data_IF_908364073110
#
_entry.id   IF_908364073110
#
_cell.length_a   1.000
_cell.length_b   1.000
_cell.length_c   1.000
_cell.angle_alpha   90.00
_cell.angle_beta   90.00
_cell.angle_gamma   90.00
#
_symmetry.space_group_name_H-M   'P 1'
#
loop_
_entity.id
_entity.type
_entity.pdbx_description
1 polymer ?
#
# COMPACT_ATOMS: atom_id res chain seq x y z
N UNK A 1 4.38 -46.92 15.39
CA UNK A 1 5.59 -46.43 14.54
C UNK A 1 7.06 -45.75 15.45
N UNK A 2 8.25 -46.62 14.67
CA UNK A 2 9.44 -46.83 15.36
C UNK A 2 10.21 -44.91 15.34
N UNK A 3 10.79 -44.40 16.65
CA UNK A 3 11.25 -43.01 16.98
C UNK A 3 12.22 -43.23 15.56
N UNK A 4 13.01 -44.19 15.22
CA UNK A 4 13.82 -44.15 13.47
C UNK A 4 13.05 -43.68 12.51
N UNK A 5 11.62 -43.49 12.56
CA UNK A 5 10.98 -43.62 11.14
C UNK A 5 10.35 -42.14 11.39
N UNK A 6 10.65 -41.70 12.67
CA UNK A 6 10.49 -39.51 12.32
C UNK A 6 11.52 -39.08 12.75
N UNK A 7 12.62 -39.56 12.69
CA UNK A 7 14.11 -38.81 12.65
C UNK A 7 14.38 -38.41 10.92
N UNK A 8 13.59 -39.78 10.76
CA UNK A 8 14.06 -39.75 8.48
C UNK A 8 13.15 -38.57 8.38
N UNK A 9 11.85 -38.90 8.53
CA UNK A 9 10.88 -37.84 8.06
C UNK A 9 11.24 -36.52 8.43
N UNK A 10 11.44 -35.94 9.65
CA UNK A 10 12.03 -34.89 10.02
C UNK A 10 13.46 -34.17 8.80
N UNK A 11 14.54 -35.55 9.06
CA UNK A 11 15.67 -35.30 7.77
C UNK A 11 15.28 -34.92 6.39
N UNK A 12 14.40 -35.53 6.19
CA UNK A 12 13.72 -34.82 4.67
C UNK A 12 13.17 -33.76 4.42
N UNK A 13 12.41 -33.36 5.59
CA UNK A 13 11.62 -32.52 5.42
C UNK A 13 13.04 -30.99 5.59
N UNK A 14 13.93 -31.32 6.43
CA UNK A 14 14.98 -29.65 6.28
C UNK A 14 15.59 -30.24 5.00
N UNK A 15 15.76 -31.23 4.36
CA UNK A 15 16.66 -30.82 3.24
C UNK A 15 15.95 -30.31 2.42
N UNK A 16 14.67 -30.68 2.29
CA UNK A 16 13.62 -29.95 0.78
C UNK A 16 13.28 -28.88 1.12
N UNK A 17 13.04 -27.71 2.37
CA UNK A 17 13.55 -26.62 2.61
C UNK A 17 14.74 -26.06 1.68
N UNK A 18 16.17 -26.08 2.49
CA UNK A 18 17.38 -26.60 1.80
C UNK A 18 17.92 -26.57 0.75
N UNK A 19 16.81 -27.56 0.24
CA UNK A 19 17.26 -27.73 -1.68
C UNK A 19 16.47 -26.71 -2.25
N UNK A 20 15.44 -26.29 -1.74
CA UNK A 20 14.68 -25.27 -2.55
C UNK A 20 15.10 -24.02 -2.33
N UNK A 21 15.93 -23.26 -1.75
CA UNK A 21 16.63 -22.06 -1.25
C UNK A 21 17.82 -22.43 -2.40
N UNK A 22 18.33 -23.30 -2.64
CA UNK A 22 19.49 -23.17 -3.21
C UNK A 22 19.10 -23.20 -5.07
N UNK A 23 18.18 -23.55 -5.17
CA UNK A 23 17.71 -23.91 -6.38
C UNK A 23 17.58 -22.04 -6.98
N UNK A 24 16.94 -21.44 -5.78
CA UNK A 24 16.41 -20.07 -6.56
C UNK A 24 17.40 -19.20 -6.33
N UNK A 25 19.01 -19.15 -5.72
CA UNK A 25 20.07 -18.46 -5.95
C UNK A 25 20.76 -18.61 -6.93
N UNK A 26 21.01 -20.05 -8.11
CA UNK A 26 21.65 -20.30 -8.92
C UNK A 26 20.85 -20.50 -9.75
N UNK A 27 19.57 -20.36 -10.30
CA UNK A 27 18.96 -20.49 -11.27
C UNK A 27 19.27 -19.20 -12.43
N UNK A 28 19.17 -19.52 -13.75
CA UNK A 28 19.56 -18.43 -14.99
C UNK A 28 18.40 -17.61 -15.06
N UNK A 29 18.42 -16.42 -14.40
CA UNK A 29 17.64 -15.54 -14.74
C UNK A 29 17.70 -14.78 -16.56
N UNK A 30 16.29 -14.41 -16.78
CA UNK A 30 16.49 -13.84 -17.95
C UNK A 30 16.71 -12.18 -17.48
N UNK A 31 17.33 -11.65 -18.76
CA UNK A 31 17.57 -9.97 -18.44
C UNK A 31 16.52 -9.45 -18.63
N UNK A 32 15.00 -9.85 -19.39
CA UNK A 32 13.55 -9.60 -19.06
C UNK A 32 12.85 -9.58 -17.71
N UNK A 33 13.32 -10.70 -17.12
CA UNK A 33 12.78 -10.66 -16.10
C UNK A 33 13.90 -9.94 -14.94
N UNK A 34 14.73 -10.19 -14.73
CA UNK A 34 15.72 -9.23 -13.83
C UNK A 34 15.56 -7.65 -14.07
N UNK A 35 15.09 -7.23 -15.25
CA UNK A 35 14.62 -5.67 -15.79
C UNK A 35 13.23 -5.45 -14.99
N UNK A 36 12.56 -6.71 -15.16
CA UNK A 36 11.00 -6.36 -14.58
C UNK A 36 11.37 -6.01 -13.32
N UNK A 37 11.75 -6.86 -12.25
CA UNK A 37 11.93 -6.83 -11.18
C UNK A 37 12.51 -5.80 -10.65
N UNK A 38 13.45 -5.02 -10.98
CA UNK A 38 13.95 -4.31 -10.81
C UNK A 38 13.44 -2.74 -10.57
N UNK A 39 12.49 -2.75 -11.87
CA UNK A 39 11.23 -1.36 -12.54
C UNK A 39 10.76 -1.63 -11.31
N UNK A 40 10.03 -2.96 -10.82
CA UNK A 40 9.01 -2.91 -9.77
C UNK A 40 8.83 -2.80 -8.62
N UNK A 41 10.46 -3.23 -7.71
CA UNK A 41 10.68 -2.76 -7.07
C UNK A 41 10.90 -1.18 -6.55
N UNK A 42 11.70 -0.99 -7.77
CA UNK A 42 12.31 0.63 -7.58
C UNK A 42 10.74 1.72 -7.08
N UNK A 43 9.31 1.16 -8.25
CA UNK A 43 8.30 1.72 -8.06
C UNK A 43 7.90 1.94 -6.81
N UNK A 44 8.09 0.31 -5.71
CA UNK A 44 6.87 -0.06 -4.99
C UNK A 44 7.69 1.28 -3.71
N UNK A 45 8.78 0.12 -3.62
CA UNK A 45 9.81 1.23 -2.61
C UNK A 45 9.59 2.75 -2.24
N UNK A 46 9.67 3.50 -3.81
CA UNK A 46 9.41 4.81 -3.74
C UNK A 46 8.41 4.96 -3.73
N UNK A 47 6.74 4.37 -4.21
CA UNK A 47 5.89 4.67 -3.50
C UNK A 47 5.21 4.53 -2.09
N UNK A 48 5.80 3.39 -1.71
CA UNK A 48 5.69 3.07 -0.25
C UNK A 48 6.67 4.66 0.99
N UNK A 49 7.45 4.62 0.48
CA UNK A 49 7.97 5.91 0.98
C UNK A 49 7.76 7.51 0.59
N UNK A 50 6.83 7.46 -0.36
CA UNK A 50 6.00 8.62 -0.85
C UNK A 50 4.67 8.38 0.17
N UNK A 51 4.09 7.25 0.54
CA UNK A 51 3.00 7.14 1.30
C UNK A 51 3.17 7.03 2.86
N UNK A 52 4.33 7.03 3.52
CA UNK A 52 5.29 7.21 4.76
C UNK A 52 5.00 8.23 4.75
N UNK A 53 5.76 9.39 3.44
CA UNK A 53 6.14 10.97 3.89
C UNK A 53 4.84 11.80 3.85
N UNK A 54 3.99 11.42 2.96
CA UNK A 54 2.87 12.31 3.10
C UNK A 54 1.91 11.74 4.08
N UNK A 55 1.95 10.71 4.71
CA UNK A 55 0.99 10.40 5.98
C UNK A 55 1.73 11.00 6.99
N UNK A 56 2.63 11.12 7.29
CA UNK A 56 3.64 12.28 8.49
C UNK A 56 2.98 13.51 8.09
N UNK A 57 2.89 14.20 6.96
CA UNK A 57 2.51 15.41 6.46
C UNK A 57 0.96 15.85 7.09
N UNK A 58 -0.03 14.92 6.50
CA UNK A 58 -1.00 14.97 6.42
C UNK A 58 -1.58 14.80 7.83
N UNK A 59 -0.59 13.68 8.87
CA UNK A 59 -0.79 13.85 10.56
C UNK A 59 -0.66 15.13 10.94
N UNK A 60 0.74 15.98 10.46
CA UNK A 60 0.90 17.31 11.21
C UNK A 60 -0.27 18.41 10.64
N UNK A 61 -0.34 18.56 9.32
CA UNK A 61 -2.16 19.36 8.53
C UNK A 61 -2.75 18.99 9.36
N UNK A 62 -3.51 17.76 9.93
CA UNK A 62 -4.23 17.11 10.52
C UNK A 62 -5.48 16.73 9.63
N UNK A 63 -5.20 16.41 8.78
CA UNK A 63 -5.75 15.61 7.56
C UNK A 63 -6.34 14.49 7.47
N UNK A 64 -6.15 14.03 9.31
CA UNK A 64 -6.37 12.62 9.15
C UNK A 64 -7.57 12.78 10.72
N UNK A 65 -8.17 11.73 10.96
CA UNK A 65 -9.42 11.55 11.90
C UNK A 65 -8.58 10.80 12.78
N UNK A 66 -7.59 9.72 12.91
CA UNK A 66 -6.32 9.09 13.97
C UNK A 66 -4.83 9.16 13.11
N UNK A 67 -4.12 9.34 14.15
CA UNK A 67 -2.94 9.77 14.06
C UNK A 67 -2.54 8.49 14.68
N UNK A 68 -1.53 7.77 14.88
CA UNK A 68 -1.11 6.66 15.40
C UNK A 68 0.73 6.96 15.03
N UNK A 69 1.70 6.05 15.97
CA UNK A 69 2.72 6.20 15.79
C UNK A 69 3.53 4.87 14.89
N UNK A 70 3.78 5.15 13.84
CA UNK A 70 4.24 4.03 12.80
C UNK A 70 5.61 3.85 12.87
N UNK A 71 6.20 2.41 12.47
CA UNK A 71 7.28 2.61 12.53
C UNK A 71 8.50 3.18 11.18
N UNK A 72 9.67 3.29 11.64
CA UNK A 72 10.38 4.42 11.01
C UNK A 72 11.09 3.43 9.47
N UNK A 73 9.94 2.83 9.31
CA UNK A 73 10.93 2.07 8.54
C UNK A 73 10.09 0.94 7.42
N UNK A 74 10.54 0.41 6.23
CA UNK A 74 9.84 -0.35 5.51
C UNK A 74 10.02 -2.01 4.92
N UNK A 75 9.78 -2.88 5.65
CA UNK A 75 9.86 -4.49 5.51
C UNK A 75 9.29 -4.73 4.22
N UNK A 76 10.22 -5.52 3.21
CA UNK A 76 9.60 -6.23 2.13
C UNK A 76 10.41 -7.73 2.15
N UNK A 77 8.74 -8.38 1.44
CA UNK A 77 9.20 -10.00 1.74
C UNK A 77 8.52 -10.99 0.74
N UNK A 78 8.85 -11.32 -0.25
CA UNK A 78 8.32 -12.57 -1.12
C UNK A 78 7.08 -13.54 -0.54
N UNK A 79 7.59 -13.68 0.92
CA UNK A 79 6.58 -14.74 1.83
C UNK A 79 5.57 -15.04 2.01
N UNK A 80 4.87 -13.77 2.08
CA UNK A 80 3.24 -13.35 1.88
C UNK A 80 2.61 -13.34 0.14
N UNK A 81 3.33 -13.85 -0.47
CA UNK A 81 2.97 -14.09 -2.06
C UNK A 81 2.79 -14.97 -2.45
N UNK A 82 1.21 -15.91 -2.63
CA UNK A 82 1.30 -16.70 -3.06
C UNK A 82 2.36 -17.48 -3.99
N UNK A 83 2.73 -18.88 -3.96
CA UNK A 83 3.41 -19.16 -5.34
C UNK A 83 3.02 -19.15 -6.61
N UNK A 84 1.37 -19.30 -6.66
CA UNK A 84 1.16 -19.33 -8.42
C UNK A 84 0.95 -17.72 -8.76
N UNK A 85 1.46 -16.75 -7.74
CA UNK A 85 1.40 -15.76 -8.58
C UNK A 85 2.69 -14.84 -8.79
N UNK A 86 3.61 -15.59 -8.59
CA UNK A 86 4.93 -15.04 -8.55
C UNK A 86 5.68 -16.05 -9.40
N UNK A 87 6.33 -16.42 -10.57
CA UNK A 87 7.58 -17.53 -11.10
C UNK A 87 7.93 -17.59 -10.10
N UNK A 88 8.65 -18.85 -10.36
CA UNK A 88 10.36 -19.13 -9.69
C UNK A 88 11.29 -17.93 -10.38
N UNK A 89 11.12 -17.65 -11.61
CA UNK A 89 12.30 -16.86 -12.29
C UNK A 89 11.61 -15.48 -11.36
N UNK A 90 11.39 -15.04 -11.29
CA UNK A 90 11.21 -13.58 -10.89
C UNK A 90 10.77 -13.94 -9.26
N UNK A 91 11.19 -15.01 -8.80
CA UNK A 91 11.32 -14.86 -7.09
C UNK A 91 13.33 -14.75 -7.21
N UNK A 92 13.37 -15.78 -8.12
CA UNK A 92 14.92 -15.15 -8.04
C UNK A 92 15.44 -13.78 -8.41
N UNK A 93 15.22 -13.54 -9.32
CA UNK A 93 15.30 -11.65 -9.85
C UNK A 93 15.26 -11.23 -8.48
N UNK A 94 13.72 -11.43 -7.86
CA UNK A 94 14.20 -10.59 -6.47
C UNK A 94 14.80 -10.68 -5.37
N UNK A 95 15.21 -12.20 -4.98
CA UNK A 95 16.13 -12.21 -4.29
C UNK A 95 18.03 -11.72 -4.81
N UNK A 96 17.91 -11.97 -6.00
CA UNK A 96 19.31 -11.29 -6.43
C UNK A 96 19.26 -9.26 -6.24
N UNK A 97 17.84 -9.04 -6.37
CA UNK A 97 18.13 -7.77 -6.03
C UNK A 97 17.80 -7.44 -4.19
N UNK A 98 17.43 -8.26 -3.42
CA UNK A 98 17.81 -8.49 -2.20
C UNK A 98 16.72 -8.49 -1.01
N UNK A 99 15.26 -8.43 -1.92
CA UNK A 99 13.99 -9.17 -1.53
C UNK A 99 13.77 -10.84 -1.79
N UNK A 100 13.08 -11.37 -0.93
CA UNK A 100 12.99 -12.77 -0.74
C UNK A 100 12.22 -12.82 0.39
N UNK A 101 11.92 -14.52 0.48
CA UNK A 101 10.90 -14.75 1.66
C UNK A 101 11.18 -14.27 2.61
N UNK A 102 12.31 -13.69 3.46
CA UNK A 102 12.49 -13.20 4.74
C UNK A 102 12.13 -11.78 4.48
N UNK A 103 11.41 -11.46 5.78
CA UNK A 103 11.22 -9.74 5.70
C UNK A 103 12.18 -8.76 6.27
N UNK A 104 12.91 -8.47 5.23
CA UNK A 104 14.41 -7.19 4.80
C UNK A 104 13.60 -6.29 4.56
N UNK A 105 14.26 -5.26 5.35
CA UNK A 105 14.39 -3.61 5.07
C UNK A 105 14.94 -3.30 4.12
N UNK A 106 13.88 -2.05 3.19
CA UNK A 106 14.21 -1.87 2.16
C UNK A 106 14.18 -0.55 2.12
N UNK A 107 13.71 0.36 3.60
CA UNK A 107 13.95 1.64 3.63
C UNK A 107 13.88 1.76 4.72
N UNK A 108 14.55 2.93 5.33
CA UNK A 108 14.85 3.31 6.77
C UNK A 108 14.33 4.80 6.80
N UNK A 109 13.87 5.66 7.71
CA UNK A 109 13.54 7.14 7.56
C UNK A 109 14.85 7.72 8.21
N UNK A 110 15.77 8.49 7.41
CA UNK A 110 16.59 9.40 7.30
C UNK A 110 16.89 10.18 9.02
N UNK A 111 15.55 10.21 9.72
CA UNK A 111 15.76 10.96 10.56
C UNK A 111 15.34 10.38 12.03
N UNK A 112 15.22 9.05 12.02
CA UNK A 112 15.47 7.74 12.56
C UNK A 112 16.95 7.20 12.89
N UNK A 113 17.00 7.17 14.43
CA UNK A 113 18.31 6.99 14.56
C UNK A 113 19.03 5.81 14.16
N UNK A 114 20.21 5.86 13.56
CA UNK A 114 20.67 4.82 12.40
C UNK A 114 21.24 3.33 12.86
N UNK A 115 20.27 3.02 13.94
CA UNK A 115 20.15 1.31 14.55
C UNK A 115 19.64 0.26 13.63
N UNK A 116 19.02 0.77 12.41
CA UNK A 116 18.58 -0.49 11.76
C UNK A 116 19.30 -0.05 10.35
N UNK A 117 19.44 -0.89 9.20
CA UNK A 117 20.29 -0.44 7.91
C UNK A 117 18.92 -1.33 6.61
N UNK A 118 19.11 -0.91 5.93
CA UNK A 118 18.84 -1.01 4.64
C UNK A 118 19.39 -2.87 4.34
N UNK A 119 18.74 -3.73 4.12
CA UNK A 119 19.07 -5.42 3.92
C UNK A 119 18.81 -6.37 5.00
N UNK A 120 18.91 -5.53 6.74
CA UNK A 120 18.67 -6.12 7.61
C UNK A 120 17.60 -7.11 7.36
N UNK A 121 17.37 -7.94 7.97
CA UNK A 121 16.58 -9.18 8.29
C UNK A 121 15.95 -9.45 9.52
N UNK A 122 14.61 -8.60 9.65
CA UNK A 122 13.82 -8.77 10.68
C UNK A 122 12.76 -10.19 10.95
N UNK A 123 13.25 -10.51 11.82
CA UNK A 123 12.73 -11.85 12.54
C UNK A 123 11.60 -11.98 13.02
N UNK A 124 11.44 -10.67 13.77
CA UNK A 124 10.50 -10.30 15.27
C UNK A 124 10.22 -9.37 15.76
N UNK A 125 9.16 -8.11 15.57
CA UNK A 125 8.59 -7.08 16.23
C UNK A 125 7.74 -7.14 17.57
N UNK A 126 8.28 -6.24 18.78
CA UNK A 126 7.38 -6.18 19.79
C UNK A 126 7.28 -7.59 20.50
N UNK A 127 8.18 -8.55 20.43
CA UNK A 127 7.73 -10.07 20.40
C UNK A 127 7.35 -10.62 19.95
N UNK A 128 6.82 -10.50 18.31
CA UNK A 128 6.21 -11.36 17.89
C UNK A 128 6.82 -11.44 16.77
N UNK A 129 6.74 -12.55 16.51
CA UNK A 129 7.61 -13.60 15.79
C UNK A 129 7.23 -13.30 14.05
N UNK A 130 8.14 -13.31 13.08
CA UNK A 130 8.07 -12.93 11.54
C UNK A 130 7.85 -14.46 11.05
N UNK A 131 7.10 -15.37 10.83
CA UNK A 131 7.35 -16.58 10.48
C UNK A 131 7.63 -16.33 8.62
N UNK A 132 9.25 -16.75 8.05
CA UNK A 132 9.24 -16.27 6.90
C UNK A 132 8.42 -17.14 5.56
N UNK A 133 8.06 -18.76 6.20
CA UNK A 133 7.34 -18.98 4.83
C UNK A 133 5.70 -19.21 5.40
N UNK A 134 5.15 -18.47 6.76
CA UNK A 134 3.76 -17.96 6.47
C UNK A 134 3.14 -16.54 6.35
N UNK A 135 2.52 -16.95 4.98
CA UNK A 135 1.58 -15.64 4.27
C UNK A 135 1.85 -14.67 5.19
N UNK A 136 1.36 -13.64 5.05
CA UNK A 136 1.37 -12.23 5.98
C UNK A 136 2.11 -11.95 7.08
N UNK A 137 2.62 -13.08 7.68
CA UNK A 137 3.57 -13.33 8.99
C UNK A 137 3.86 -11.62 9.40
N UNK A 138 4.75 -10.75 8.83
CA UNK A 138 5.47 -9.61 8.78
C UNK A 138 4.29 -8.69 8.89
N UNK A 139 3.12 -8.80 8.26
CA UNK A 139 2.06 -7.78 8.10
C UNK A 139 0.95 -8.01 9.10
N UNK A 140 0.94 -9.16 9.82
CA UNK A 140 0.52 -9.26 11.07
C UNK A 140 1.25 -8.89 11.88
N UNK A 141 2.20 -8.96 12.15
CA UNK A 141 2.89 -8.93 13.19
C UNK A 141 3.26 -7.07 13.44
N UNK A 142 3.54 -6.98 12.17
CA UNK A 142 3.55 -4.66 12.31
C UNK A 142 1.87 -3.98 12.79
N UNK A 143 0.99 -4.61 11.90
CA UNK A 143 -0.91 -4.64 12.18
C UNK A 143 -0.67 -4.61 14.23
N UNK A 144 -0.58 -5.89 14.54
CA UNK A 144 -0.47 -6.06 15.85
C UNK A 144 0.35 -4.97 16.76
N UNK A 145 1.64 -4.92 15.96
CA UNK A 145 2.81 -3.89 17.16
C UNK A 145 2.70 -2.62 17.26
N UNK A 146 1.85 -2.44 15.99
CA UNK A 146 1.01 -0.64 16.17
C UNK A 146 0.24 -0.66 16.98
N UNK A 147 -0.89 -1.51 16.68
CA UNK A 147 -2.51 -2.02 17.96
C UNK A 147 -2.14 -1.77 19.66
N UNK A 148 -0.97 -2.10 19.86
CA UNK A 148 -0.57 -2.61 21.44
C UNK A 148 0.47 -1.21 21.57
N UNK A 149 0.88 -0.31 21.27
CA UNK A 149 1.78 0.53 20.86
C UNK A 149 1.14 1.52 21.62
N UNK A 150 1.76 2.04 23.11
CA UNK A 150 1.51 3.56 23.72
C UNK A 150 2.55 4.23 23.05
N UNK A 151 2.01 5.50 23.48
CA UNK A 151 2.83 6.82 22.84
C UNK A 151 4.10 6.52 23.71
N UNK A 152 5.10 7.43 22.73
CA UNK A 152 6.43 7.39 23.24
C UNK A 152 7.21 5.89 23.13
N UNK A 153 6.33 4.66 23.41
CA UNK A 153 6.71 3.51 23.73
C UNK A 153 7.58 2.57 22.31
N UNK A 154 9.06 2.42 22.01
CA UNK A 154 9.28 2.45 21.04
C UNK A 154 9.21 0.88 20.47
N UNK A 155 9.39 0.98 18.94
CA UNK A 155 9.19 -0.79 18.32
C UNK A 155 10.69 -1.19 18.84
N UNK A 156 10.66 -2.40 19.27
CA UNK A 156 11.69 -3.26 19.86
C UNK A 156 11.66 -4.62 18.64
N UNK A 157 12.64 -3.95 17.46
CA UNK A 157 12.85 -4.92 16.01
C UNK A 157 14.11 -6.35 16.74
N UNK A 158 13.89 -7.54 16.53
CA UNK A 158 14.44 -8.42 16.24
C UNK A 158 15.31 -8.77 15.21
N UNK A 159 16.15 -8.88 15.02
CA UNK A 159 17.43 -8.93 13.78
C UNK A 159 17.67 -10.54 13.75
N UNK A 160 17.92 -11.12 12.74
CA UNK A 160 18.32 -12.43 12.41
C UNK A 160 19.26 -13.48 12.96
N UNK A 161 20.38 -11.84 12.90
CA UNK A 161 21.44 -12.33 13.68
C UNK A 161 21.35 -12.26 15.20
N UNK A 162 20.61 -12.24 16.02
CA UNK A 162 19.87 -11.84 17.14
C UNK A 162 20.06 -10.66 17.88
N UNK A 163 20.70 -9.52 16.96
CA UNK A 163 20.34 -8.20 17.71
C UNK A 163 18.62 -7.80 17.71
N UNK A 164 18.96 -6.69 18.64
CA UNK A 164 17.35 -5.98 19.04
C UNK A 164 17.68 -4.67 19.09
N UNK A 165 17.01 -3.98 18.23
CA UNK A 165 17.21 -2.80 18.12
C UNK A 165 16.05 -1.99 18.22
N UNK A 166 15.97 -0.75 19.25
CA UNK A 166 14.66 0.29 19.31
C UNK A 166 14.69 1.45 18.79
N UNK A 167 13.45 1.51 17.88
CA UNK A 167 13.12 2.69 16.88
C UNK A 167 12.04 3.47 17.56
N UNK A 168 11.92 4.71 18.09
CA UNK A 168 10.54 5.58 18.04
C UNK A 168 9.94 5.72 16.74
N UNK A 169 8.56 5.39 17.21
CA UNK A 169 7.69 5.47 16.54
C UNK A 169 7.19 7.09 15.32
N UNK A 170 6.74 7.47 14.59
CA UNK A 170 6.75 9.07 13.90
C UNK A 170 5.42 8.74 13.95
N UNK A 171 4.70 9.67 14.50
CA UNK A 171 3.30 10.47 14.00
C UNK A 171 2.92 10.06 12.87
N UNK A 172 1.49 9.37 12.36
CA UNK A 172 1.24 9.15 10.89
C UNK A 172 0.16 9.07 10.84
N UNK A 173 -1.14 9.21 9.45
CA UNK A 173 -2.35 8.69 9.73
C UNK A 173 -2.36 7.61 9.42
N UNK A 174 -3.59 6.76 10.36
CA UNK A 174 -3.28 5.74 10.49
C UNK A 174 -3.58 4.66 9.17
N UNK A 175 -4.36 5.10 8.38
CA UNK A 175 -5.27 3.93 7.32
C UNK A 175 -4.66 3.69 5.64
N UNK A 176 -3.18 4.38 5.80
CA UNK A 176 -3.31 4.37 4.56
C UNK A 176 -1.35 3.18 4.41
N UNK A 177 -0.38 3.27 5.80
CA UNK A 177 0.93 2.74 5.43
C UNK A 177 0.92 1.47 5.99
N UNK A 178 0.51 0.69 4.86
CA UNK A 178 1.44 -1.10 4.95
C UNK A 178 2.99 -1.34 4.68
N UNK A 179 3.49 -0.83 5.43
CA UNK A 179 5.03 -1.01 5.50
C UNK A 179 5.30 -2.37 4.80
N UNK A 180 4.43 -3.38 4.45
CA UNK A 180 4.99 -4.51 4.48
C UNK A 180 3.84 -5.15 3.25
N UNK A 181 4.19 -4.78 2.08
CA UNK A 181 3.54 -5.63 1.08
C UNK A 181 4.00 -5.63 -0.53
N UNK A 182 4.88 -6.70 -0.41
CA UNK A 182 4.87 -6.74 -1.93
C UNK A 182 4.07 -7.65 -2.97
N UNK A 183 3.59 -6.63 -3.41
CA UNK A 183 1.80 -6.71 -4.29
C UNK A 183 2.41 -7.91 -5.14
N UNK A 184 1.74 -8.74 -5.51
CA UNK A 184 1.91 -10.10 -6.43
C UNK A 184 1.20 -9.64 -7.50
N UNK A 185 0.53 -8.92 -7.14
CA UNK A 185 -1.04 -8.40 -8.25
C UNK A 185 -1.17 -7.18 -8.27
N UNK A 186 0.21 -6.22 -8.32
CA UNK A 186 -0.64 -4.67 -8.21
C UNK A 186 -1.34 -4.38 -9.30
N UNK A 187 -1.77 -5.02 -10.40
CA UNK A 187 -2.79 -4.82 -11.49
C UNK A 187 -3.86 -4.73 -10.48
N UNK A 188 -4.07 -5.27 -9.95
CA UNK A 188 -5.65 -5.54 -9.37
C UNK A 188 -6.20 -4.58 -8.37
N UNK A 189 -7.01 -4.01 -8.69
CA UNK A 189 -8.09 -3.12 -7.74
C UNK A 189 -8.89 -3.95 -6.73
N UNK A 190 -8.34 -4.45 -5.17
CA UNK A 190 -8.78 -4.92 -4.75
C UNK A 190 -10.01 -4.20 -3.19
N UNK A 191 -11.05 -3.36 -3.51
CA UNK A 191 -10.80 -3.33 -1.79
C UNK A 191 -11.28 -4.76 -1.25
N UNK A 192 -10.28 -5.13 -0.52
CA UNK A 192 -10.12 -6.33 0.62
C UNK A 192 -10.56 -5.58 1.57
N UNK A 193 -11.38 -6.14 2.29
CA UNK A 193 -12.39 -5.42 3.34
C UNK A 193 -11.84 -5.44 4.70
N UNK A 194 -10.22 -4.68 4.45
CA UNK A 194 -9.47 -4.50 5.37
C UNK A 194 -9.42 -2.65 4.69
N UNK A 195 -8.43 -1.70 5.45
CA UNK A 195 -8.78 -0.63 5.56
C UNK A 195 -7.66 0.12 4.43
N UNK A 196 -7.26 -0.37 3.71
CA UNK A 196 -6.83 -0.08 2.24
C UNK A 196 -6.96 -0.21 0.81
N UNK A 197 -6.68 0.55 0.24
CA UNK A 197 -6.75 1.02 -1.57
C UNK A 197 -6.18 1.14 -2.09
N UNK A 198 -5.81 -0.15 -2.78
CA UNK A 198 -5.12 -0.92 -3.62
C UNK A 198 -4.84 0.70 -5.21
N UNK A 199 -3.76 1.59 -5.04
CA UNK A 199 -3.65 2.50 -6.06
C UNK A 199 -3.53 1.29 -7.51
N UNK A 200 -4.09 2.23 -8.33
CA UNK A 200 -4.21 0.76 -9.42
C UNK A 200 -2.70 0.71 -10.03
N UNK A 201 -1.90 -0.55 -10.36
CA UNK A 201 -0.83 -1.34 -11.05
C UNK A 201 -0.54 -0.07 -12.26
N UNK A 202 -1.71 -0.53 -13.42
CA UNK A 202 -1.16 0.49 -14.63
C UNK A 202 -1.06 1.96 -14.34
N UNK A 203 -1.05 2.78 -13.44
CA UNK A 203 -1.40 4.00 -13.13
C UNK A 203 0.41 4.06 -12.57
N UNK A 204 0.59 3.07 -11.51
CA UNK A 204 1.66 2.82 -10.73
C UNK A 204 3.15 2.68 -11.84
N UNK A 205 2.96 2.05 -12.97
CA UNK A 205 3.45 1.06 -14.13
C UNK A 205 3.72 3.18 -14.56
N UNK A 206 2.46 4.01 -15.08
CA UNK A 206 3.18 5.30 -15.79
C UNK A 206 4.03 6.14 -14.37
N UNK A 207 4.30 6.16 -13.46
CA UNK A 207 5.16 6.67 -12.60
C UNK A 207 6.51 6.58 -12.83
N UNK A 208 6.76 7.53 -13.44
CA UNK A 208 7.94 7.73 -14.00
C UNK A 208 9.25 8.27 -12.74
N UNK A 209 8.58 9.71 -12.07
CA UNK A 209 9.35 10.61 -11.34
C UNK A 209 8.95 10.10 -10.02
N UNK A 210 9.44 10.76 -9.12
CA UNK A 210 9.21 10.53 -7.29
C UNK A 210 8.13 11.21 -7.09
N UNK A 211 7.68 12.72 -8.32
CA UNK A 211 7.03 13.38 -8.40
C UNK A 211 5.43 12.96 -8.68
N UNK A 212 5.71 12.24 -9.81
CA UNK A 212 4.01 11.18 -10.16
C UNK A 212 3.61 10.16 -8.69
N UNK A 213 5.09 9.85 -7.68
CA UNK A 213 4.86 8.72 -6.81
C UNK A 213 4.12 9.26 -5.64
N UNK A 214 4.99 10.85 -5.46
CA UNK A 214 4.25 11.58 -4.37
C UNK A 214 2.71 12.24 -4.76
N UNK A 215 2.64 12.15 -5.62
CA UNK A 215 1.13 12.54 -6.49
C UNK A 215 -0.16 11.32 -5.90
N UNK A 216 0.53 10.10 -6.42
CA UNK A 216 -0.22 8.88 -5.78
C UNK A 216 -0.04 8.66 -4.53
N UNK A 217 0.75 8.54 -3.76
CA UNK A 217 0.70 9.14 -2.41
C UNK A 217 -0.29 9.71 -1.91
N UNK A 218 -0.35 10.93 -2.14
CA UNK A 218 -0.89 12.28 -1.55
C UNK A 218 -2.41 11.91 -2.18
N UNK A 219 -2.61 11.13 -3.30
CA UNK A 219 -4.52 10.69 -3.77
C UNK A 219 -4.98 9.37 -3.11
N UNK A 220 -4.15 8.61 -2.93
CA UNK A 220 -4.07 7.41 -2.01
C UNK A 220 -4.77 7.32 -0.70
N UNK A 221 -3.75 8.11 -0.13
CA UNK A 221 -3.80 8.53 1.34
C UNK A 221 -5.20 9.25 1.62
N UNK A 222 -5.34 10.10 0.61
CA UNK A 222 -6.94 11.04 0.71
C UNK A 222 -8.49 10.21 0.68
N UNK A 223 -7.98 8.89 -0.14
CA UNK A 223 -9.62 8.53 -0.33
C UNK A 223 -9.14 7.45 0.94
N UNK A 224 -7.94 6.86 1.69
CA UNK A 224 -7.86 6.13 2.34
C UNK A 224 -7.88 6.52 4.01
N UNK A 225 -7.40 7.77 4.37
CA UNK A 225 -7.23 8.29 5.76
C UNK A 225 -8.14 9.87 5.82
N UNK A 226 -8.83 10.34 4.99
CA UNK A 226 -9.20 11.70 5.05
C UNK A 226 -10.93 11.67 5.74
N UNK A 227 -11.62 12.69 6.39
CA UNK A 227 -12.66 11.73 7.16
C UNK A 227 -13.85 12.00 6.48
N UNK A 228 -13.90 12.61 4.98
CA UNK A 228 -15.01 12.37 4.05
C UNK A 228 -14.91 11.35 3.35
N UNK A 229 -13.59 10.85 3.04
CA UNK A 229 -13.60 9.77 2.61
C UNK A 229 -13.89 8.60 3.71
N UNK A 230 -13.62 8.39 4.88
CA UNK A 230 -13.73 7.76 6.02
C UNK A 230 -15.16 7.59 5.85
N UNK A 231 -15.77 8.75 6.19
CA UNK A 231 -17.37 9.17 6.52
C UNK A 231 -18.38 8.06 5.25
N UNK A 232 -18.16 8.48 4.37
CA UNK A 232 -18.45 8.35 3.16
C UNK A 232 -17.87 6.29 2.77
N UNK A 233 -17.25 5.88 2.98
CA UNK A 233 -16.87 4.30 3.20
C UNK A 233 -17.54 4.04 4.92
N UNK A 234 -17.74 4.11 5.29
CA UNK A 234 -18.51 3.77 6.61
C UNK A 234 -19.92 3.80 6.33
N UNK A 235 -20.36 5.02 5.59
CA UNK A 235 -21.31 5.11 5.10
C UNK A 235 -21.99 3.72 4.06
N UNK A 236 -21.05 3.66 3.17
CA UNK A 236 -21.03 2.59 2.31
C UNK A 236 -20.71 1.21 2.49
N UNK A 237 -20.44 0.93 3.55
CA UNK A 237 -19.84 -0.26 4.74
C UNK A 237 -20.87 -1.01 5.08
N UNK A 238 -22.11 0.02 6.21
CA UNK A 238 -23.15 0.04 6.78
C UNK A 238 -24.56 -0.45 5.27
N UNK A 239 -24.19 0.08 4.41
CA UNK A 239 -25.36 0.01 3.21
C UNK A 239 -24.95 -1.49 2.40
N UNK A 240 -23.79 -2.10 2.30
CA UNK A 240 -23.16 -3.11 1.98
C UNK A 240 -23.51 -4.11 2.54
N UNK A 241 -24.19 -4.06 3.82
CA UNK A 241 -24.41 -5.40 4.87
C UNK A 241 -24.61 -6.33 3.77
N UNK A 242 -24.46 -7.83 3.44
CA UNK A 242 -25.27 -8.14 2.71
C UNK A 242 -26.66 -8.80 2.99
N UNK A 243 -27.36 -8.79 4.10
CA UNK A 243 -28.88 -8.66 4.75
C UNK A 243 -29.16 -7.34 4.63
N UNK A 244 -28.42 -6.02 4.13
CA UNK A 244 -29.79 -4.61 3.71
C UNK A 244 -29.23 -4.88 2.73
N UNK A 245 -28.37 -5.28 1.66
CA UNK A 245 -28.29 -5.09 0.58
C UNK A 245 -29.19 -5.92 -0.53
N UNK A 246 -29.38 -6.73 0.04
CA UNK A 246 -30.07 -7.84 -0.90
C UNK A 246 -31.84 -7.79 -0.67
N UNK A 247 -32.00 -6.95 0.52
CA UNK A 247 -33.30 -6.20 0.60
C UNK A 247 -33.66 -5.33 -0.39
N UNK A 248 -32.66 -4.37 -0.79
CA UNK A 248 -33.22 -3.46 -1.34
C UNK A 248 -32.96 -3.31 -2.77
N UNK A 249 -32.24 -4.75 -3.37
CA UNK A 249 -32.12 -5.06 -4.62
C UNK A 249 -33.56 -6.38 -5.10
N UNK A 250 -34.07 -6.84 -3.88
CA UNK A 250 -34.99 -7.77 -3.83
C UNK A 250 -36.62 -7.31 -4.05
N UNK A 251 -36.35 -5.51 -4.26
CA UNK A 251 -37.82 -4.81 -3.83
C UNK A 251 -37.98 -3.92 -5.12
N UNK A 252 -36.60 -4.28 -6.19
CA UNK A 252 -37.22 -3.46 -7.63
C UNK A 252 -36.84 -3.95 -9.14
N UNK A 253 -36.45 -5.67 -8.90
CA UNK A 253 -36.51 -6.65 -10.05
C UNK A 253 -37.26 -7.93 -9.32
N UNK A 254 -38.75 -8.04 -10.20
CA UNK A 254 -39.29 -9.76 -10.02
C UNK A 254 -38.31 -9.99 -11.02
N UNK A 255 -37.36 -11.38 -10.43
CA UNK A 255 -36.92 -12.10 -10.74
C UNK A 255 -34.95 -11.98 -10.74
N UNK A 256 -34.87 -11.12 -9.88
CA UNK A 256 -33.60 -11.02 -9.78
C UNK A 256 -32.91 -11.57 -8.70
N UNK A 257 -33.12 -12.95 -8.44
CA UNK A 257 -32.95 -13.85 -7.37
C UNK A 257 -31.66 -14.45 -7.11
N UNK A 258 -30.77 -13.84 -8.40
CA UNK A 258 -29.15 -14.43 -8.28
C UNK A 258 -28.23 -13.30 -8.21
N UNK A 259 -28.17 -11.94 -8.24
CA UNK A 259 -26.84 -11.64 -8.52
C UNK A 259 -26.62 -11.95 -6.42
N UNK A 260 -25.36 -12.38 -6.57
CA UNK A 260 -24.74 -12.79 -5.18
C UNK A 260 -24.19 -11.49 -4.30
N UNK A 261 -24.70 -11.47 -2.74
CA UNK A 261 -24.81 -10.08 -2.31
C UNK A 261 -23.29 -9.96 -2.10
N UNK A 262 -22.39 -10.76 -2.41
CA UNK A 262 -20.83 -10.15 -2.62
C UNK A 262 -20.73 -8.91 -3.92
N UNK A 263 -21.27 -9.13 -5.06
CA UNK A 263 -21.38 -8.78 -6.21
C UNK A 263 -22.22 -6.87 -5.83
N UNK A 264 -23.58 -6.95 -5.49
CA UNK A 264 -23.99 -5.93 -5.14
C UNK A 264 -23.61 -5.16 -3.96
N UNK A 265 -22.82 -5.68 -2.60
CA UNK A 265 -22.07 -5.13 -1.78
C UNK A 265 -20.52 -4.05 -2.16
N UNK A 266 -20.14 -5.04 -3.60
CA UNK A 266 -18.90 -4.35 -4.04
C UNK A 266 -19.30 -2.95 -4.56
N UNK A 267 -20.58 -3.21 -5.79
CA UNK A 267 -20.79 -2.07 -6.23
C UNK A 267 -21.57 -0.99 -5.50
N UNK A 268 -22.06 -0.88 -4.03
CA UNK A 268 -22.45 -0.20 -3.32
C UNK A 268 -20.99 0.02 -2.66
N UNK A 269 -20.36 -0.14 -2.17
CA UNK A 269 -18.92 0.16 -1.90
C UNK A 269 -17.91 1.07 -2.77
N UNK A 270 -18.61 0.85 -4.27
CA UNK A 270 -17.58 1.47 -5.35
C UNK A 270 -18.75 3.18 -5.31
N UNK A 271 -20.03 2.71 -5.67
CA UNK A 271 -20.61 3.95 -5.48
C UNK A 271 -20.71 5.01 -4.54
N UNK A 272 -20.22 4.11 -3.18
CA UNK A 272 -20.26 5.34 -1.93
C UNK A 272 -19.11 6.48 -1.94
N UNK A 273 -18.32 5.92 -2.85
CA UNK A 273 -16.82 7.06 -3.26
C UNK A 273 -16.99 7.72 -4.05
N UNK A 274 -17.73 7.58 -5.72
CA UNK A 274 -17.63 8.34 -6.60
C UNK A 274 -17.25 10.13 -6.50
N UNK A 275 -17.68 10.26 -5.29
CA UNK A 275 -17.38 11.81 -4.98
C UNK A 275 -16.12 12.11 -4.41
N UNK A 276 -15.13 11.32 -4.31
CA UNK A 276 -14.14 11.12 -3.06
C UNK A 276 -12.98 11.38 -4.62
N UNK A 277 -12.76 10.47 -5.58
CA UNK A 277 -11.85 10.23 -6.36
C UNK A 277 -11.60 11.76 -7.21
N UNK A 278 -12.14 12.61 -7.43
CA UNK A 278 -12.11 14.00 -8.13
C UNK A 278 -11.44 15.04 -6.86
N UNK A 279 -12.22 14.87 -5.32
CA UNK A 279 -11.54 15.70 -4.72
C UNK A 279 -10.40 15.35 -4.46
N UNK A 280 -9.71 14.06 -4.11
CA UNK A 280 -8.29 13.16 -3.68
C UNK A 280 -7.58 13.74 -5.03
N UNK A 281 -7.76 13.79 -6.52
CA UNK A 281 -7.19 14.17 -7.43
C UNK A 281 -7.11 15.69 -7.02
N UNK A 282 -7.61 16.76 -6.62
CA UNK A 282 -7.82 18.19 -6.20
C UNK A 282 -6.67 18.17 -5.05
N UNK A 283 -6.64 17.42 -4.25
CA UNK A 283 -6.28 17.53 -2.89
C UNK A 283 -4.31 17.45 -3.70
N UNK A 284 -4.53 16.30 -3.92
CA UNK A 284 -2.63 15.60 -4.37
C UNK A 284 -2.29 16.24 -5.17
N UNK A 285 -2.82 17.16 -6.02
CA UNK A 285 -2.83 18.29 -6.94
C UNK A 285 -2.14 19.53 -6.49
N UNK A 286 -2.84 20.03 -5.55
CA UNK A 286 -2.57 21.13 -4.32
C UNK A 286 -1.35 20.43 -3.30
N UNK A 287 -1.03 19.57 -2.93
CA UNK A 287 -0.15 18.80 -1.99
C UNK A 287 1.29 19.57 -2.63
N UNK A 288 1.32 18.66 -4.04
CA UNK A 288 2.68 18.95 -4.92
C UNK A 288 2.90 20.01 -5.17
N UNK A 289 2.10 21.09 -4.89
CA UNK A 289 2.35 22.62 -4.86
C UNK A 289 2.66 23.33 -3.95
N UNK A 290 1.87 22.56 -3.15
CA UNK A 290 2.49 23.31 -2.00
C UNK A 290 4.20 22.87 -1.32
N UNK A 291 4.56 21.87 -1.97
CA UNK A 291 5.90 21.26 -1.43
C UNK A 291 6.89 22.18 -2.94
N UNK A 292 6.37 23.07 -3.71
CA UNK A 292 7.08 23.68 -4.81
C UNK A 292 7.36 23.08 -6.04
N UNK A 293 6.44 21.81 -5.97
CA UNK A 293 6.78 21.19 -6.56
C UNK A 293 5.74 21.09 -7.94
N UNK A 294 5.61 20.63 -9.50
CA UNK A 294 5.08 20.74 -10.51
C UNK A 294 3.80 20.24 -10.40
N UNK A 295 2.40 21.05 -9.69
CA UNK A 295 1.50 20.31 -9.57
C UNK A 295 0.53 19.27 -10.90
N UNK A 296 1.53 19.24 -11.66
CA UNK A 296 1.01 18.36 -13.51
C UNK A 296 1.52 17.08 -12.85
N UNK A 297 2.09 16.69 -12.54
CA UNK A 297 2.57 14.66 -12.92
C UNK A 297 1.14 14.21 -12.69
N UNK A 298 0.77 14.09 -11.62
CA UNK A 298 -1.03 13.24 -11.58
C UNK A 298 -1.79 12.82 -12.72
N UNK A 299 -1.92 14.38 -13.22
CA UNK A 299 -2.66 14.70 -14.63
C UNK A 299 -1.98 14.19 -16.09
N UNK A 300 -0.33 14.02 -16.28
CA UNK A 300 -0.26 13.28 -17.15
C UNK A 300 0.47 11.92 -17.47
N UNK A 301 0.36 11.44 -15.91
CA UNK A 301 0.87 10.29 -15.74
C UNK A 301 -1.04 9.78 -15.99
N UNK A 302 -1.96 10.29 -15.79
CA UNK A 302 -3.39 9.60 -16.37
C UNK A 302 -3.79 9.65 -17.16
N UNK A 303 -3.39 11.24 -17.95
CA UNK A 303 -2.84 11.03 -19.28
C UNK A 303 -2.57 10.03 -20.73
N UNK A 304 -0.94 9.58 -19.80
CA UNK A 304 -0.92 8.40 -20.56
C UNK A 304 -1.01 7.26 -20.86
N UNK A 305 -1.44 7.11 -19.15
CA UNK A 305 -2.51 5.54 -19.16
C UNK A 305 -4.14 5.66 -19.46
N UNK A 306 -4.30 6.48 -20.35
CA UNK A 306 -6.01 6.37 -21.01
C UNK A 306 -5.17 6.69 -22.59
N UNK A 307 -4.15 7.64 -22.97
CA UNK A 307 -3.44 7.05 -24.29
C UNK A 307 -3.10 5.67 -24.81
N UNK A 308 -2.44 5.25 -23.47
CA UNK A 308 -2.29 3.55 -23.96
C UNK A 308 -3.43 2.75 -23.68
N UNK A 309 -4.58 2.95 -23.38
CA UNK A 309 -5.61 2.58 -23.53
C UNK A 309 -5.21 1.12 -22.04
N UNK A 310 -4.60 1.45 -21.60
CA UNK A 310 -4.41 1.03 -20.35
C UNK A 310 -5.58 0.84 -19.13
N UNK A 311 -6.00 -0.14 -18.55
CA UNK A 311 -6.91 -0.12 -17.81
C UNK A 311 -6.70 -0.05 -16.05
N UNK A 312 -6.56 1.32 -15.85
CA UNK A 312 -6.47 1.98 -14.66
C UNK A 312 -7.65 1.25 -13.87
N UNK A 313 -8.52 0.33 -14.01
CA UNK A 313 -9.71 -0.46 -13.06
C UNK A 313 -10.49 0.92 -12.90
N UNK A 314 -10.99 0.46 -12.01
CA UNK A 314 -12.19 1.32 -11.31
C UNK A 314 -11.78 2.85 -11.24
N UNK A 315 -10.38 3.25 -11.00
CA UNK A 315 -10.50 4.61 -10.52
C UNK A 315 -10.14 4.95 -12.26
N UNK A 316 -10.97 5.73 -13.02
CA UNK A 316 -11.37 6.02 -13.93
C UNK A 316 -11.69 7.83 -13.91
N UNK A 317 -10.46 8.63 -13.78
CA UNK A 317 -10.63 9.96 -13.84
C UNK A 317 -11.27 10.15 -15.28
N UNK A 318 -12.56 10.65 -15.40
CA UNK A 318 -13.09 11.09 -16.99
C UNK A 318 -12.35 11.95 -17.57
N UNK A 319 -12.47 12.05 -18.42
CA UNK A 319 -11.88 13.00 -19.30
C UNK A 319 -12.26 14.99 -18.94
N UNK A 320 -13.77 14.98 -18.32
CA UNK A 320 -13.85 16.26 -17.73
C UNK A 320 -13.04 16.71 -16.45
N UNK A 321 -12.83 15.82 -15.33
CA UNK A 321 -12.12 15.67 -14.43
C UNK A 321 -10.46 15.82 -14.51
N UNK A 322 -10.12 15.34 -15.55
CA UNK A 322 -8.59 15.78 -16.10
C UNK A 322 -8.71 17.08 -16.42
N UNK A 323 -9.60 17.49 -17.31
CA UNK A 323 -9.55 18.75 -17.82
C UNK A 323 -9.75 19.82 -16.47
N UNK A 324 -10.39 19.54 -15.30
CA UNK A 324 -10.86 20.13 -14.15
C UNK A 324 -9.37 19.91 -13.45
N UNK A 325 -8.95 19.41 -13.22
CA UNK A 325 -7.64 19.05 -12.48
C UNK A 325 -6.62 20.13 -13.48
N UNK A 326 -6.34 19.58 -15.25
CA UNK A 326 -5.39 20.79 -15.45
C UNK A 326 -5.39 22.34 -15.75
N UNK A 327 -6.82 22.86 -15.34
CA UNK A 327 -7.25 23.89 -15.13
C UNK A 327 -6.70 24.50 -13.72
N UNK A 328 -7.08 23.81 -12.61
CA UNK A 328 -6.62 23.83 -11.19
C UNK A 328 -4.96 23.96 -11.01
N UNK A 329 -4.10 22.95 -11.96
CA UNK A 329 -2.66 22.85 -11.88
C UNK A 329 -2.05 24.31 -12.79
N UNK A 330 -2.47 24.77 -13.68
CA UNK A 330 -2.68 26.35 -14.18
C UNK A 330 -2.77 27.43 -13.19
N UNK A 331 -4.05 27.38 -12.89
CA UNK A 331 -4.30 28.22 -11.92
C UNK A 331 -3.48 28.38 -10.71
N UNK A 332 -3.41 26.87 -9.76
CA UNK A 332 -1.63 27.26 -8.90
C UNK A 332 -0.94 28.00 -9.58
N UNK A 333 -0.16 27.57 -10.07
CA UNK A 333 1.33 27.88 -10.97
C UNK A 333 0.66 29.61 -11.20
N UNK A 334 -0.71 30.10 -11.60
CA UNK A 334 -0.42 31.74 -11.92
C UNK A 334 -0.97 32.51 -10.55
N UNK A 335 -0.78 31.71 -8.74
CA UNK A 335 -1.44 32.26 -8.15
C UNK A 335 -2.83 32.73 -8.18
N UNK A 336 -3.85 31.90 -9.00
CA UNK A 336 -5.40 32.61 -8.74
C UNK A 336 -6.41 31.03 -8.52
N UNK A 337 -5.73 29.93 -8.16
CA UNK A 337 -6.44 28.59 -7.96
C UNK A 337 -7.33 29.14 -7.13
N UNK A 338 -8.51 28.49 -7.45
CA UNK A 338 -10.06 28.69 -6.84
C UNK A 338 -9.50 27.94 -5.51
N UNK A 339 -10.57 28.51 -4.25
CA UNK A 339 -10.36 27.58 -2.73
C UNK A 339 -10.80 25.71 -3.12
N UNK A 340 -10.18 25.10 -1.82
CA UNK A 340 -10.09 23.83 -2.13
C UNK A 340 -12.03 23.40 -2.16
N UNK A 341 -12.09 22.09 -2.76
CA UNK A 341 -13.59 21.84 -2.78
C UNK A 341 -13.69 21.26 -1.53
N UNK A 342 -12.89 20.15 -0.86
CA UNK A 342 -12.70 19.52 0.79
C UNK A 342 -12.60 20.67 1.75
N UNK A 343 -13.02 19.60 2.71
CA UNK A 343 -12.57 20.63 4.10
C UNK A 343 -11.23 20.87 4.52
N UNK A 344 -11.06 22.18 5.18
CA UNK A 344 -9.91 22.22 5.31
C UNK A 344 -9.51 21.71 6.65
N UNK A 345 -8.79 21.25 7.35
CA UNK A 345 -8.79 21.09 8.95
C UNK A 345 -8.69 21.98 9.98
N UNK A 346 -9.74 22.29 10.73
CA UNK A 346 -9.47 23.53 11.48
C UNK A 346 -8.32 23.67 12.01
N UNK A 347 -7.36 25.34 11.70
CA UNK A 347 -6.43 25.50 11.90
C UNK A 347 -6.50 26.09 13.60
N UNK A 348 -5.55 25.13 14.57
CA UNK A 348 -5.74 25.31 15.40
C UNK A 348 -4.81 26.87 15.73
N UNK A 349 -5.53 27.97 15.81
CA UNK A 349 -4.73 28.87 16.66
C UNK A 349 -3.90 28.54 16.99
N UNK A 350 -2.28 29.12 16.78
CA UNK A 350 -0.73 28.99 17.31
C UNK A 350 -1.11 28.70 18.95
#
# INVERSE_FOLDING_TARGET
>A
MTLRTLILATSLLALTGCASQRIAKDMPISTGAQEQARVQLHNEIGLLRAVYEQAQRMATQRYCSTVQPHEPFILMTTGHVDPKQLSDELRAAYAQLGVDHKARVVWVDPTAEPKLKVGDVVVAINGRDIEPDEPYSAMVALRKARHDLQPDQPFKVKLDDGQSVELLGQPVCEAGVYSTYFDPYPHQLGFDLSPGIKLPTNLLKQAQTAADLRWLAAYGLYITSSPEAESRRTKARIAAVPGLAGHVALAIIPGGSWLSGRYVSKSILYFGLDGVYPTAAEFATRELHALGEDPSPGIEMFARAQAQKMQVGDIVVSDAELASIRALAAALKQGNAPQPTYELPAVASK
#
